data_IF_108591010692
#
_entry.id   IF_108591010692
#
_cell.length_a   1.000
_cell.length_b   1.000
_cell.length_c   1.000
_cell.angle_alpha   90.00
_cell.angle_beta   90.00
_cell.angle_gamma   90.00
#
_symmetry.space_group_name_H-M   'P 1'
#
loop_
_entity.id
_entity.type
_entity.pdbx_description
1 polymer ?
#
# COMPACT_ATOMS: atom_id res chain seq x y z
N UNK A 1 -0.30 10.63 -3.74
CA UNK A 1 -1.58 10.74 -3.36
C UNK A 1 -1.95 10.69 -1.89
N UNK A 2 -3.01 11.29 -1.54
CA UNK A 2 -3.65 11.02 -0.40
C UNK A 2 -5.54 11.20 -0.34
N UNK A 3 -6.07 9.85 -0.43
CA UNK A 3 -7.67 9.72 -0.35
C UNK A 3 -8.25 10.61 -1.71
N UNK A 4 -7.32 9.88 -3.17
CA UNK A 4 -7.83 10.04 -4.05
C UNK A 4 -7.06 12.31 -4.31
N UNK A 5 -6.75 12.80 -3.59
CA UNK A 5 -5.98 13.94 -4.07
C UNK A 5 -4.48 14.09 -4.33
N UNK A 6 -4.16 14.30 -5.65
CA UNK A 6 -3.22 15.06 -5.86
C UNK A 6 -2.61 15.55 -4.82
N UNK A 7 -0.61 15.64 -4.22
CA UNK A 7 -0.03 16.81 -3.21
C UNK A 7 0.48 17.31 -4.64
N UNK A 8 0.22 18.73 -4.54
CA UNK A 8 0.78 19.12 -5.76
C UNK A 8 2.20 19.40 -5.41
N UNK A 9 3.10 19.62 -4.58
CA UNK A 9 4.69 19.32 -4.06
C UNK A 9 4.69 18.30 -4.47
N UNK A 10 4.63 17.39 -3.45
CA UNK A 10 5.14 15.71 -4.21
C UNK A 10 5.13 15.73 -5.65
N UNK A 11 3.82 15.85 -6.92
CA UNK A 11 3.94 15.95 -7.87
C UNK A 11 4.98 16.54 -8.68
N UNK A 12 5.53 17.87 -8.12
CA UNK A 12 6.47 18.02 -8.86
C UNK A 12 7.73 17.58 -8.56
N UNK A 13 8.15 17.02 -7.87
CA UNK A 13 8.92 16.20 -7.21
C UNK A 13 9.64 14.87 -7.65
N UNK A 14 8.16 14.06 -8.37
CA UNK A 14 7.96 12.45 -8.84
C UNK A 14 6.64 12.84 -10.03
N UNK A 15 7.10 14.28 -10.93
CA UNK A 15 6.36 13.93 -11.73
C UNK A 15 5.92 12.80 -12.57
N UNK A 16 6.73 11.61 -13.42
CA UNK A 16 6.46 10.48 -14.07
C UNK A 16 5.41 9.94 -13.15
N UNK A 17 5.94 9.61 -11.95
CA UNK A 17 5.42 8.74 -10.92
C UNK A 17 3.69 9.29 -10.71
N UNK A 18 3.68 10.63 -11.12
CA UNK A 18 2.51 11.21 -10.83
C UNK A 18 1.22 10.68 -11.80
N UNK A 19 2.10 11.45 -13.00
CA UNK A 19 1.56 11.48 -14.58
C UNK A 19 0.84 9.76 -14.60
N UNK A 20 1.91 8.52 -13.80
CA UNK A 20 1.34 7.61 -14.26
C UNK A 20 0.63 7.01 -14.09
N UNK A 21 0.50 7.08 -12.35
CA UNK A 21 -0.60 6.93 -11.69
C UNK A 21 -2.08 7.56 -11.74
N UNK A 22 -1.76 8.93 -12.62
CA UNK A 22 -3.28 9.65 -12.87
C UNK A 22 -3.76 8.71 -14.23
N UNK A 23 -3.21 7.85 -14.63
CA UNK A 23 -3.42 7.17 -15.74
C UNK A 23 -4.57 6.11 -15.03
N UNK A 24 -4.36 6.20 -13.92
CA UNK A 24 -4.95 4.71 -13.19
C UNK A 24 -6.04 4.86 -11.99
N UNK A 25 -7.08 5.33 -12.95
CA UNK A 25 -7.78 6.29 -11.63
C UNK A 25 -8.34 5.15 -10.45
N UNK A 26 -8.61 3.92 -10.40
CA UNK A 26 -8.63 2.80 -9.60
C UNK A 26 -7.67 3.12 -8.24
N UNK A 27 -6.64 3.61 -8.24
CA UNK A 27 -5.45 3.78 -7.57
C UNK A 27 -5.66 5.01 -6.71
N UNK A 28 -6.88 6.19 -7.01
CA UNK A 28 -6.45 7.81 -6.60
C UNK A 28 -8.46 7.50 -5.83
N UNK A 29 -8.76 6.18 -6.29
CA UNK A 29 -10.28 6.83 -4.93
C UNK A 29 -10.32 6.23 -3.71
N UNK A 30 -9.92 5.35 -3.05
CA UNK A 30 -9.84 4.35 -2.15
C UNK A 30 -8.82 4.90 -1.14
N UNK A 31 -7.71 5.16 -1.07
CA UNK A 31 -7.19 5.50 0.09
C UNK A 31 -5.42 6.09 -0.78
N UNK A 32 -4.25 5.90 -0.27
CA UNK A 32 -3.59 6.68 -0.43
C UNK A 32 -2.15 6.24 -1.59
N UNK A 33 -1.30 6.39 -2.17
CA UNK A 33 -0.49 6.47 -2.86
C UNK A 33 1.14 6.80 -2.50
N UNK A 34 1.71 6.17 -2.23
CA UNK A 34 3.04 7.07 -1.19
C UNK A 34 4.21 6.10 -1.33
N UNK A 35 5.19 6.91 -1.13
CA UNK A 35 6.63 6.06 -1.11
C UNK A 35 6.54 6.04 0.26
N UNK A 36 7.42 4.52 0.71
CA UNK A 36 7.48 3.82 1.95
C UNK A 36 9.02 3.64 2.07
N UNK A 37 9.56 4.76 2.60
CA UNK A 37 10.94 4.53 3.08
C UNK A 37 11.48 3.74 4.60
N UNK A 38 12.16 2.48 4.79
CA UNK A 38 12.10 1.90 5.84
C UNK A 38 13.38 1.28 6.59
N UNK A 39 14.84 2.04 7.61
CA UNK A 39 15.18 1.63 8.10
C UNK A 39 15.68 0.78 8.53
N UNK A 40 16.72 0.30 8.79
CA UNK A 40 17.19 -1.49 9.56
C UNK A 40 16.78 -1.05 10.85
N UNK A 41 16.44 -1.94 10.88
CA UNK A 41 15.77 -2.58 12.34
C UNK A 41 14.27 -1.81 13.18
N UNK A 42 13.70 -1.38 11.87
CA UNK A 42 12.39 -1.08 12.07
C UNK A 42 11.48 -2.05 12.79
N UNK A 43 10.72 -2.07 13.71
CA UNK A 43 9.75 -3.43 13.72
C UNK A 43 7.98 -2.32 14.07
N UNK A 44 7.42 -2.98 12.86
CA UNK A 44 5.92 -2.27 13.21
C UNK A 44 5.22 -3.61 13.64
N UNK A 45 4.64 -3.04 14.98
CA UNK A 45 3.79 -4.08 15.83
C UNK A 45 2.39 -4.32 15.54
N UNK A 46 2.28 -5.20 15.37
CA UNK A 46 0.59 -5.85 15.14
C UNK A 46 -0.49 -4.89 15.13
N UNK A 47 -1.35 -4.91 14.22
CA UNK A 47 -1.95 -3.56 14.22
C UNK A 47 -3.03 -3.74 12.69
N UNK A 48 -4.34 -3.39 12.70
CA UNK A 48 -4.98 -2.82 12.02
C UNK A 48 -4.82 -1.66 11.08
N UNK A 49 -5.45 -1.68 10.10
CA UNK A 49 -5.57 -0.63 8.91
C UNK A 49 -7.44 0.14 9.76
N UNK A 50 -7.65 0.75 9.44
CA UNK A 50 -8.47 1.51 9.96
C UNK A 50 -10.39 1.30 9.35
N UNK A 51 -9.91 0.46 8.11
CA UNK A 51 -11.07 -0.31 6.91
C UNK A 51 -10.98 -1.13 6.47
N UNK A 52 -12.07 -2.24 5.71
CA UNK A 52 -11.88 -2.79 5.33
C UNK A 52 -12.50 -2.78 3.90
N UNK A 53 -12.51 -1.53 3.24
CA UNK A 53 -12.89 -1.13 2.04
C UNK A 53 -12.01 -1.20 1.18
N UNK A 54 -10.63 -0.81 1.44
CA UNK A 54 -9.67 -1.22 0.80
C UNK A 54 -9.19 -2.51 0.43
N UNK A 55 -8.21 -2.97 -0.43
CA UNK A 55 -6.69 -3.40 -0.81
C UNK A 55 -5.55 -3.02 -0.88
N UNK A 56 -4.71 -3.19 -0.33
CA UNK A 56 -2.83 -2.50 -0.20
C UNK A 56 -2.44 -3.35 -1.48
N UNK A 57 -1.47 -2.33 -1.68
CA UNK A 57 -0.58 -2.95 -2.63
C UNK A 57 0.33 -2.44 -2.30
N UNK A 58 1.89 -3.55 -2.48
CA UNK A 58 3.25 -3.05 -2.05
C UNK A 58 3.93 -2.89 -3.22
N UNK A 59 4.63 -2.46 -3.69
CA UNK A 59 5.38 -2.31 -4.96
C UNK A 59 6.88 -2.63 -4.58
N UNK A 60 8.03 -3.28 -4.82
CA UNK A 60 8.96 -3.74 -4.43
C UNK A 60 10.02 -2.60 -5.42
N UNK A 61 10.83 -1.53 -5.07
CA UNK A 61 11.51 -0.54 -5.44
C UNK A 61 13.04 -0.69 -5.51
N UNK A 62 13.24 -0.82 -4.13
CA UNK A 62 15.09 -1.02 -3.34
C UNK A 62 14.93 -1.78 -2.11
N UNK A 63 14.72 -3.44 -2.49
CA UNK A 63 14.56 -4.21 -1.62
C UNK A 63 15.94 -4.53 -1.29
N UNK A 64 16.62 -4.38 -0.62
CA UNK A 64 17.95 -5.48 0.13
C UNK A 64 17.13 -7.11 0.14
N UNK A 65 17.87 -7.81 -0.50
CA UNK A 65 17.74 -9.42 -0.58
C UNK A 65 17.55 -9.79 0.61
N UNK A 66 16.69 -10.67 1.58
CA UNK A 66 16.24 -11.41 2.75
C UNK A 66 16.28 -9.84 3.67
N UNK A 67 16.10 -8.93 3.76
CA UNK A 67 15.72 -7.79 4.32
C UNK A 67 14.79 -7.74 5.92
N UNK A 68 13.66 -7.86 4.97
CA UNK A 68 12.45 -7.14 5.62
C UNK A 68 11.33 -8.51 5.12
N UNK A 69 10.19 -8.53 6.33
CA UNK A 69 9.08 -9.28 5.95
C UNK A 69 7.83 -8.54 6.76
N UNK A 70 6.90 -8.98 6.09
CA UNK A 70 5.34 -8.52 6.87
C UNK A 70 4.86 -10.08 6.98
N UNK A 71 4.47 -10.08 8.01
CA UNK A 71 2.94 -10.82 8.37
C UNK A 71 1.92 -10.52 8.16
N UNK A 72 0.75 -10.92 7.46
CA UNK A 72 -0.48 -10.60 7.75
C UNK A 72 -1.56 -11.94 8.19
N UNK A 73 -2.46 -11.73 8.94
CA UNK A 73 -3.31 -12.64 9.27
C UNK A 73 -2.65 -14.22 9.68
N UNK A 74 -1.40 -13.74 9.90
CA UNK A 74 -0.55 -15.23 10.59
C UNK A 74 0.58 -15.47 9.53
N UNK A 75 0.79 -15.14 7.78
CA UNK A 75 1.50 -15.71 6.75
C UNK A 75 2.16 -14.30 6.66
N UNK A 76 3.27 -14.89 6.76
CA UNK A 76 4.77 -14.35 6.47
C UNK A 76 4.95 -14.06 4.79
N UNK A 77 5.18 -12.67 4.20
CA UNK A 77 5.80 -12.88 3.23
C UNK A 77 7.40 -11.91 3.14
N UNK A 78 7.80 -11.99 2.52
CA UNK A 78 9.34 -11.10 2.17
C UNK A 78 8.50 -10.16 0.66
N UNK A 79 9.37 -8.74 0.38
CA UNK A 79 9.08 -7.80 -0.42
C UNK A 79 10.35 -8.51 -1.41
N UNK A 80 10.70 -8.02 -3.06
CA UNK A 80 11.41 -7.87 -3.42
C UNK A 80 11.32 -7.37 -4.76
N UNK A 81 12.23 -6.72 -4.97
CA UNK A 81 12.48 -5.64 -6.65
C UNK A 81 11.34 -5.91 -7.60
N UNK A 82 10.47 -4.99 -7.70
CA UNK A 82 9.53 -5.60 -8.66
C UNK A 82 8.36 -6.17 -8.75
N UNK A 83 8.54 -6.82 -7.57
CA UNK A 83 7.46 -7.55 -7.11
C UNK A 83 6.36 -6.77 -6.34
N UNK A 84 5.29 -7.23 -6.17
CA UNK A 84 3.76 -6.62 -5.79
C UNK A 84 3.35 -7.78 -4.93
N UNK A 85 3.33 -7.25 -3.83
CA UNK A 85 2.46 -8.02 -2.65
C UNK A 85 1.33 -7.49 -2.60
N UNK A 86 0.31 -7.79 -2.26
CA UNK A 86 -1.17 -7.87 -2.15
C UNK A 86 -1.85 -7.77 -1.30
N UNK A 87 -2.82 -7.24 -0.20
CA UNK A 87 -3.36 -8.09 1.51
C UNK A 87 -4.30 -6.75 1.30
N UNK A 88 -4.99 -7.45 2.18
CA UNK A 88 -6.00 -6.62 2.88
C UNK A 88 -5.30 -6.21 4.47
N UNK A 89 -5.22 -4.94 4.45
CA UNK A 89 -4.72 -4.17 5.84
C UNK A 89 -5.85 -4.73 6.65
N UNK A 90 -7.10 -4.47 6.77
CA UNK A 90 -7.89 -4.83 7.67
C UNK A 90 -7.51 -6.02 8.45
N UNK A 91 -6.55 -7.04 8.02
CA UNK A 91 -6.48 -8.23 8.59
C UNK A 91 -4.79 -7.86 9.67
N UNK A 92 -4.90 -8.06 10.79
CA UNK A 92 -3.62 -7.53 11.89
C UNK A 92 -2.58 -8.22 11.05
N UNK A 93 -1.34 -7.23 11.30
CA UNK A 93 -0.62 -7.56 10.33
C UNK A 93 1.08 -6.71 11.09
N UNK A 94 1.98 -6.73 10.69
CA UNK A 94 3.05 -6.46 11.16
C UNK A 94 3.99 -6.66 10.52
N UNK A 95 5.58 -5.70 10.59
CA UNK A 95 6.85 -5.75 9.27
C UNK A 95 7.99 -5.93 10.62
N UNK A 96 8.98 -6.32 10.28
CA UNK A 96 10.01 -6.55 10.68
C UNK A 96 11.16 -6.06 9.60
N UNK A 97 12.45 -5.38 10.18
CA UNK A 97 13.15 -5.26 9.00
C UNK A 97 14.51 -5.98 10.15
N UNK A 98 15.08 -6.55 9.24
CA UNK A 98 16.47 -7.27 9.88
C UNK A 98 17.67 -7.80 9.35
N UNK A 99 17.39 -6.79 8.34
CA UNK A 99 18.58 -6.30 6.99
C UNK A 99 19.38 -5.14 7.75
N UNK A 100 20.04 -4.57 6.52
CA UNK A 100 21.17 -3.98 7.07
C UNK A 100 20.87 -2.47 5.79
N UNK A 101 20.07 -2.73 4.81
CA UNK A 101 19.95 -1.64 3.61
C UNK A 101 18.74 -0.95 4.08
N UNK A 102 18.24 -0.12 3.91
CA UNK A 102 17.13 0.75 3.59
C UNK A 102 16.07 0.42 2.51
N UNK A 103 15.24 0.03 3.00
CA UNK A 103 13.85 -0.45 2.20
C UNK A 103 12.92 0.41 1.44
N UNK A 104 12.73 0.31 0.10
CA UNK A 104 12.01 1.38 -0.48
C UNK A 104 11.00 0.49 -0.92
N UNK A 105 9.63 0.92 -0.61
CA UNK A 105 8.61 0.50 -1.66
C UNK A 105 7.59 1.58 -2.04
N UNK A 106 6.55 1.38 -3.50
CA UNK A 106 5.23 2.01 -3.52
C UNK A 106 4.22 1.36 -2.65
N UNK A 107 3.75 2.00 -1.75
CA UNK A 107 2.23 1.40 -1.32
C UNK A 107 1.13 2.73 -1.96
N UNK A 108 -0.31 1.79 -2.72
CA UNK A 108 -0.86 1.92 -3.80
C UNK A 108 -2.29 1.54 -2.84
N UNK A 109 -3.06 2.07 -2.79
CA UNK A 109 -4.86 1.57 -2.29
C UNK A 109 -5.68 1.36 -3.11
N UNK A 110 -6.36 0.41 -2.95
CA UNK A 110 -7.44 0.28 -4.24
C UNK A 110 -8.60 -0.36 -3.41
N UNK A 111 -10.06 0.24 -4.03
CA UNK A 111 -11.02 -0.09 -3.42
C UNK A 111 -11.45 -1.68 -3.51
N UNK A 112 -11.68 -2.26 -2.16
CA UNK A 112 -11.89 -3.59 -2.35
C UNK A 112 -12.81 -3.67 -3.65
N UNK A 113 -12.45 -5.58 -4.03
CA UNK A 113 -13.13 -5.72 -5.50
C UNK A 113 -14.81 -6.11 -5.08
N UNK A 114 -15.25 -6.06 -4.04
CA UNK A 114 -16.32 -6.33 -3.19
C UNK A 114 -17.30 -5.09 -3.32
N UNK A 115 -16.27 -4.08 -3.13
CA UNK A 115 -16.93 -3.18 -3.32
C UNK A 115 -17.24 -2.10 -4.87
N UNK A 116 -16.15 -2.47 -5.57
CA UNK A 116 -16.19 -2.21 -7.16
C UNK A 116 -17.59 -2.67 -8.18
N UNK A 117 -18.38 -1.74 -7.69
CA UNK A 117 -19.56 -2.06 -8.21
C UNK A 117 -20.04 -1.49 -9.95
N UNK A 118 -20.94 -2.17 -10.48
CA UNK A 118 -21.53 -1.65 -12.12
C UNK A 118 -21.53 0.11 -11.65
N UNK A 119 -20.44 0.55 -12.90
CA UNK A 119 -21.13 2.11 -12.91
C UNK A 119 -22.12 2.72 -12.80
N UNK A 120 -22.78 3.65 -11.93
CA UNK A 120 -23.90 4.32 -11.20
C UNK A 120 -23.88 3.08 -10.49
N UNK A 121 -23.66 2.12 -9.65
CA UNK A 121 -24.15 1.13 -8.53
C UNK A 121 -23.68 2.13 -7.36
N UNK A 122 -24.84 2.76 -6.51
CA UNK A 122 -24.19 3.09 -5.20
C UNK A 122 -24.07 1.81 -4.55
N UNK A 123 -22.46 2.65 -3.80
CA UNK A 123 -21.99 1.43 -2.80
C UNK A 123 -22.49 2.33 -1.70
N UNK A 124 -23.22 1.19 -0.33
CA UNK A 124 -23.51 1.76 0.70
C UNK A 124 -22.43 1.40 1.54
N UNK A 125 -21.77 2.09 2.28
CA UNK A 125 -20.20 1.92 3.28
C UNK A 125 -20.89 0.62 4.31
N UNK A 126 -19.61 -0.50 4.26
CA UNK A 126 -19.64 -1.69 4.96
C UNK A 126 -18.85 -0.94 6.59
N UNK A 127 -19.55 -1.58 7.41
CA UNK A 127 -18.59 -1.32 9.00
C UNK A 127 -17.12 -1.14 8.90
N UNK A 128 -16.55 -0.97 9.65
CA UNK A 128 -14.94 -1.36 9.85
C UNK A 128 -15.10 -2.71 10.74
N UNK A 129 -13.73 -3.02 10.23
CA UNK A 129 -13.51 -4.13 11.20
C UNK A 129 -12.39 -3.53 12.59
#
# INVERSE_FOLDING_TARGET
MAQGKRHAKNCQKASYTCELLGSMPELSTAGDVKFSLMQPGTIVRRHTGPTNKRIRLHLGLDVPPGCCEITVGGEARAWADGELLIFDDSFEHSVHHIGTGERLILIADVLHPQLQGTPGQHYAPQGTK
#
